data_IF_877480397347
#
_entry.id   IF_877480397347
#
_cell.length_a   1.000
_cell.length_b   1.000
_cell.length_c   1.000
_cell.angle_alpha   90.00
_cell.angle_beta   90.00
_cell.angle_gamma   90.00
#
_symmetry.space_group_name_H-M   'P 1'
#
loop_
_entity.id
_entity.type
_entity.pdbx_description
1 polymer ?
#
# COMPACT_ATOMS: atom_id res chain seq x y z
N UNK A 1 -1.38 26.66 -4.76
CA UNK A 1 0.05 26.37 -4.93
C UNK A 1 -0.56 24.69 -5.03
N UNK A 2 -0.45 23.79 -6.11
CA UNK A 2 -0.65 22.68 -6.11
C UNK A 2 1.46 22.01 -5.74
N UNK A 3 1.23 21.58 -4.65
CA UNK A 3 2.46 20.35 -4.08
C UNK A 3 2.37 19.49 -5.22
N UNK A 4 3.69 19.85 -5.44
CA UNK A 4 4.39 19.03 -6.50
C UNK A 4 4.10 17.78 -6.02
N UNK A 5 3.55 16.64 -6.16
CA UNK A 5 3.79 15.03 -5.16
C UNK A 5 4.85 14.61 -5.69
N UNK A 6 5.69 14.68 -4.95
CA UNK A 6 7.46 14.18 -5.27
C UNK A 6 6.66 12.42 -4.78
N UNK A 7 6.54 11.38 -5.76
CA UNK A 7 6.53 10.47 -5.15
C UNK A 7 7.28 9.80 -3.62
N UNK A 8 6.00 9.99 -3.26
CA UNK A 8 6.54 9.87 -1.77
C UNK A 8 7.07 8.28 -1.29
N UNK A 9 8.34 8.32 -0.33
CA UNK A 9 8.80 7.19 -0.05
C UNK A 9 8.07 6.57 0.98
N UNK A 10 7.92 5.64 0.67
CA UNK A 10 7.01 4.67 1.79
C UNK A 10 8.16 5.20 3.34
N UNK A 11 7.36 5.39 4.97
CA UNK A 11 7.94 5.39 5.38
C UNK A 11 8.53 3.97 6.27
N UNK A 12 9.33 4.25 7.61
CA UNK A 12 9.99 2.39 7.78
C UNK A 12 8.93 1.74 8.21
N UNK A 13 7.62 2.20 8.83
CA UNK A 13 6.91 1.15 9.47
C UNK A 13 6.15 0.42 7.98
N UNK A 14 6.14 1.55 6.77
CA UNK A 14 5.03 0.36 5.86
C UNK A 14 6.15 -0.05 4.98
N UNK A 15 7.59 -0.22 4.97
CA UNK A 15 8.13 -0.91 4.47
C UNK A 15 8.54 -2.10 5.14
N UNK A 16 8.30 -2.08 6.45
CA UNK A 16 8.55 -3.55 7.00
C UNK A 16 6.86 -4.50 6.39
N UNK A 17 5.74 -3.43 6.44
CA UNK A 17 4.43 -3.86 6.75
C UNK A 17 4.44 -4.59 5.09
N UNK A 18 4.81 -4.03 4.29
CA UNK A 18 5.09 -4.29 2.64
C UNK A 18 5.99 -5.58 2.66
N UNK A 19 7.03 -5.82 3.16
CA UNK A 19 8.13 -6.53 2.87
C UNK A 19 7.56 -7.91 3.69
N UNK A 20 6.67 -8.00 5.04
CA UNK A 20 5.49 -9.02 5.50
C UNK A 20 5.21 -9.21 4.41
N UNK A 21 3.82 -8.95 4.35
CA UNK A 21 3.10 -8.71 3.23
C UNK A 21 3.52 -9.90 1.72
N UNK A 22 4.71 -9.36 1.43
CA UNK A 22 5.50 -10.04 0.04
C UNK A 22 5.54 -11.64 0.50
N UNK A 23 6.45 -11.38 1.67
CA UNK A 23 7.02 -12.99 1.82
C UNK A 23 6.32 -13.68 2.82
N UNK A 24 5.18 -13.41 2.75
CA UNK A 24 3.92 -14.44 3.19
C UNK A 24 3.08 -14.79 2.26
N UNK A 25 2.95 -13.78 1.17
CA UNK A 25 2.06 -14.05 0.73
C UNK A 25 0.62 -13.53 0.28
N UNK A 26 0.85 -12.46 1.16
CA UNK A 26 -0.67 -11.99 2.14
C UNK A 26 -1.22 -10.79 1.23
N UNK A 27 -2.43 -10.54 1.25
CA UNK A 27 -2.86 -9.27 0.74
C UNK A 27 -3.12 -8.22 1.94
N UNK A 28 -2.55 -7.25 1.53
CA UNK A 28 -2.44 -6.29 1.90
C UNK A 28 -3.59 -5.00 2.21
N UNK A 29 -4.47 -5.24 3.47
CA UNK A 29 -5.99 -3.89 3.35
C UNK A 29 -5.61 -3.49 4.16
N UNK A 30 -5.92 -1.59 3.03
CA UNK A 30 -5.43 -0.54 3.42
C UNK A 30 -5.77 0.70 2.65
N UNK A 31 -6.41 1.75 3.41
CA UNK A 31 -6.81 2.61 3.06
C UNK A 31 -5.60 3.57 2.36
N UNK A 32 -4.47 3.77 2.53
CA UNK A 32 -3.72 4.24 2.26
C UNK A 32 -2.75 3.83 1.02
N UNK A 33 -2.48 5.02 -0.13
CA UNK A 33 -2.59 4.62 -0.87
C UNK A 33 -0.97 4.73 -2.11
N UNK A 34 0.16 5.04 -0.62
CA UNK A 34 1.48 4.65 -0.80
C UNK A 34 1.79 3.92 -1.10
N UNK A 35 1.02 2.70 -1.00
CA UNK A 35 1.26 1.13 -1.29
C UNK A 35 0.95 0.80 -2.48
N UNK A 36 0.30 1.24 -3.30
CA UNK A 36 -0.06 0.82 -5.14
C UNK A 36 1.42 1.13 -5.86
N UNK A 37 2.38 1.91 -5.39
CA UNK A 37 3.70 1.55 -6.28
C UNK A 37 4.70 0.60 -6.05
N UNK A 38 4.43 -0.55 -4.43
CA UNK A 38 5.12 -1.50 -4.14
C UNK A 38 4.68 -2.76 -5.56
N UNK A 39 5.84 -3.00 -6.34
CA UNK A 39 6.15 -3.91 -7.65
C UNK A 39 5.92 -5.72 -6.37
N UNK A 40 5.17 -5.98 -6.43
CA UNK A 40 5.15 -7.46 -6.09
C UNK A 40 4.37 -7.88 -4.50
N UNK A 41 3.53 -6.62 -4.16
CA UNK A 41 2.73 -6.54 -3.26
C UNK A 41 0.81 -6.75 -4.04
N UNK A 42 0.32 -7.23 -2.82
CA UNK A 42 -0.77 -7.25 -3.64
C UNK A 42 -1.46 -7.12 -2.17
N UNK A 43 -2.97 -6.05 -3.21
CA UNK A 43 -3.19 -4.92 -2.13
C UNK A 43 -4.75 -4.85 -2.14
N UNK A 44 -5.64 -4.63 -1.35
CA UNK A 44 -7.05 -4.71 -1.56
C UNK A 44 -7.34 -3.32 -0.57
N UNK A 45 -8.14 -2.46 -1.16
CA UNK A 45 -8.64 -1.29 -0.57
C UNK A 45 -10.30 -1.43 -0.36
N UNK A 46 -10.50 -0.98 0.88
CA UNK A 46 -11.39 -0.99 1.76
C UNK A 46 -12.67 -0.77 1.04
N UNK A 47 -12.78 0.48 0.39
CA UNK A 47 -13.38 1.45 -0.47
C UNK A 47 -14.44 -0.09 -1.99
N UNK A 48 -13.48 -1.18 -2.10
CA UNK A 48 -13.45 -1.64 -2.87
C UNK A 48 -14.72 -2.87 -2.95
N UNK A 49 -14.85 -2.41 -1.44
CA UNK A 49 -15.09 -4.49 -0.94
C UNK A 49 -17.08 -3.34 -0.99
N UNK A 50 -17.43 -3.03 -1.48
CA UNK A 50 -19.04 -2.15 -1.50
C UNK A 50 -19.78 -2.70 -1.89
N UNK A 51 -19.53 -4.40 -1.24
CA UNK A 51 -20.69 -5.44 -1.84
C UNK A 51 -20.83 -6.98 -1.05
N UNK A 52 -19.98 -6.39 0.30
CA UNK A 52 -20.17 -7.39 1.59
C UNK A 52 -21.08 -6.51 2.54
#
# INVERSE_FOLDING_TARGET
MRKNQTRQKINTPGAIIAATAIEHNLTLITSDRDFDNIKGLSILHPESLSML
#
